data_IF_535787052806
#
_entry.id   IF_535787052806
#
_cell.length_a   1.000
_cell.length_b   1.000
_cell.length_c   1.000
_cell.angle_alpha   90.00
_cell.angle_beta   90.00
_cell.angle_gamma   90.00
#
_symmetry.space_group_name_H-M   'P 1'
#
loop_
_entity.id
_entity.type
_entity.pdbx_description
1 polymer ?
#
# COMPACT_ATOMS: atom_id res chain seq x y z
N UNK A 1 -96.98 89.89 106.97
CA UNK A 1 -97.32 90.48 105.14
C UNK A 1 -95.98 90.43 104.91
N UNK A 2 -96.29 90.10 103.50
CA UNK A 2 -95.94 90.32 102.09
C UNK A 2 -94.92 91.06 101.72
N UNK A 3 -93.66 90.99 101.21
CA UNK A 3 -93.82 90.36 99.15
C UNK A 3 -92.09 90.00 98.89
N UNK A 4 -92.34 89.11 97.50
CA UNK A 4 -91.39 89.03 96.55
C UNK A 4 -90.77 89.91 96.18
N UNK A 5 -89.32 89.96 96.00
CA UNK A 5 -89.19 90.10 94.52
C UNK A 5 -87.47 89.61 94.56
N UNK A 6 -86.87 88.56 93.43
CA UNK A 6 -86.56 88.60 91.70
C UNK A 6 -85.52 88.65 91.53
N UNK A 7 -84.77 88.00 91.18
CA UNK A 7 -83.79 87.72 90.35
C UNK A 7 -83.61 88.12 88.62
N UNK A 8 -82.39 88.30 88.20
CA UNK A 8 -82.62 88.41 86.48
C UNK A 8 -81.53 87.61 86.11
N UNK A 9 -82.38 86.57 85.26
CA UNK A 9 -82.43 85.57 84.44
C UNK A 9 -81.33 86.40 82.81
N UNK A 10 -79.90 85.58 82.41
CA UNK A 10 -79.89 85.89 81.00
C UNK A 10 -80.37 84.57 80.01
N UNK A 11 -81.56 85.17 79.17
CA UNK A 11 -81.94 84.29 78.09
C UNK A 11 -81.38 83.96 76.83
N UNK A 12 -81.15 82.93 76.79
CA UNK A 12 -81.13 82.53 75.66
C UNK A 12 -81.81 82.20 74.56
N UNK A 13 -81.57 83.13 73.70
CA UNK A 13 -83.08 83.25 72.39
C UNK A 13 -83.11 82.05 71.57
N UNK A 14 -84.23 81.53 71.45
CA UNK A 14 -84.31 80.31 71.12
C UNK A 14 -84.68 80.41 69.24
N UNK A 15 -85.04 81.37 69.32
CA UNK A 15 -86.26 81.96 67.83
C UNK A 15 -85.60 82.05 66.43
N UNK A 16 -84.04 82.06 66.57
CA UNK A 16 -83.63 82.14 65.00
C UNK A 16 -82.84 81.09 64.80
N UNK A 17 -83.32 79.82 65.40
CA UNK A 17 -82.53 78.42 64.34
C UNK A 17 -84.41 78.40 63.63
N UNK A 18 -84.32 78.53 62.48
CA UNK A 18 -85.40 77.89 61.38
C UNK A 18 -85.05 76.61 61.25
N UNK A 19 -85.95 75.89 62.02
CA UNK A 19 -86.27 74.40 61.81
C UNK A 19 -86.20 73.78 60.78
N UNK A 20 -86.99 74.60 59.15
CA UNK A 20 -87.11 74.00 58.15
C UNK A 20 -86.01 73.72 57.63
N UNK A 21 -85.04 74.86 57.88
CA UNK A 21 -83.46 75.05 57.18
C UNK A 21 -82.60 74.14 57.33
N UNK A 22 -82.69 73.33 58.93
CA UNK A 22 -82.02 72.46 59.18
C UNK A 22 -82.39 71.17 58.82
N UNK A 23 -83.44 70.82 58.92
CA UNK A 23 -84.23 70.06 58.36
C UNK A 23 -84.24 69.53 57.11
N UNK A 24 -84.02 70.46 56.19
CA UNK A 24 -83.35 70.54 54.63
C UNK A 24 -82.66 70.24 54.18
N UNK A 25 -81.53 70.66 55.26
CA UNK A 25 -79.81 70.63 55.09
C UNK A 25 -79.77 69.28 55.73
N UNK A 26 -80.22 68.64 56.33
CA UNK A 26 -79.95 67.01 57.26
C UNK A 26 -80.60 66.21 55.63
N UNK A 27 -81.60 66.37 55.19
CA UNK A 27 -82.03 65.77 54.28
C UNK A 27 -81.18 65.86 52.85
N UNK A 28 -80.41 67.12 52.56
CA UNK A 28 -80.14 66.68 51.54
C UNK A 28 -78.61 65.57 51.95
N UNK A 29 -78.51 66.39 52.95
CA UNK A 29 -76.91 65.20 53.40
C UNK A 29 -77.14 63.65 53.51
N UNK A 30 -78.43 63.74 53.63
CA UNK A 30 -78.85 62.12 53.85
C UNK A 30 -78.54 62.15 52.67
N UNK A 31 -79.60 62.39 51.38
CA UNK A 31 -79.56 62.33 50.16
C UNK A 31 -78.43 61.99 49.50
N UNK A 32 -76.75 62.76 49.65
CA UNK A 32 -75.57 62.58 48.98
C UNK A 32 -74.80 61.79 50.01
N UNK A 33 -75.37 61.13 51.37
CA UNK A 33 -74.73 60.05 52.05
C UNK A 33 -75.09 58.02 51.15
N UNK A 34 -76.93 58.57 50.87
CA UNK A 34 -76.95 57.18 50.19
C UNK A 34 -76.39 56.94 48.74
N UNK A 35 -76.29 58.51 47.95
CA UNK A 35 -75.70 58.72 46.60
C UNK A 35 -74.18 58.07 46.80
N UNK A 36 -73.16 58.50 48.03
CA UNK A 36 -71.90 58.10 47.89
C UNK A 36 -72.21 56.35 48.36
N UNK A 37 -73.09 56.11 48.91
CA UNK A 37 -73.08 54.94 49.22
C UNK A 37 -73.07 53.86 48.06
N UNK A 38 -74.07 54.38 46.96
CA UNK A 38 -74.16 53.61 46.14
C UNK A 38 -73.18 53.18 45.21
N UNK A 39 -72.69 54.75 45.06
CA UNK A 39 -71.39 55.28 44.26
C UNK A 39 -69.84 54.04 44.74
N UNK A 40 -69.86 53.86 45.95
CA UNK A 40 -69.16 52.80 46.98
C UNK A 40 -69.80 51.75 46.48
N UNK A 41 -70.70 51.24 46.49
CA UNK A 41 -71.15 49.96 46.13
C UNK A 41 -71.26 49.44 44.97
N UNK A 42 -71.02 50.08 43.79
CA UNK A 42 -70.67 50.09 42.42
C UNK A 42 -69.26 50.47 42.19
N UNK A 43 -68.25 50.72 42.96
CA UNK A 43 -66.86 50.60 42.70
C UNK A 43 -66.32 49.43 43.44
N UNK A 44 -66.70 49.08 44.23
CA UNK A 44 -66.94 47.69 45.15
C UNK A 44 -67.13 46.57 44.22
N UNK A 45 -68.02 46.62 43.79
CA UNK A 45 -68.51 45.63 42.38
C UNK A 45 -67.56 45.74 41.32
N UNK A 46 -66.75 46.91 41.22
CA UNK A 46 -66.20 47.02 39.99
C UNK A 46 -64.74 46.24 40.10
N UNK A 47 -64.28 46.31 41.41
CA UNK A 47 -62.77 46.09 42.34
C UNK A 47 -62.83 44.39 42.02
N UNK A 48 -63.91 44.17 42.63
CA UNK A 48 -64.32 42.27 42.59
C UNK A 48 -64.24 42.29 41.26
N UNK A 49 -64.87 42.51 39.70
CA UNK A 49 -65.00 42.46 38.64
C UNK A 49 -63.26 42.54 38.39
N UNK A 50 -62.36 43.43 38.65
CA UNK A 50 -61.01 43.62 38.26
C UNK A 50 -60.78 42.58 38.89
N UNK A 51 -60.10 41.97 40.37
CA UNK A 51 -59.82 40.79 40.93
C UNK A 51 -59.82 39.90 40.56
N UNK A 52 -61.28 38.95 40.15
CA UNK A 52 -61.40 38.04 39.28
C UNK A 52 -60.70 37.70 38.04
N UNK A 53 -60.83 39.19 37.42
CA UNK A 53 -60.52 39.02 36.09
C UNK A 53 -58.62 38.98 35.86
N UNK A 54 -58.12 39.58 36.79
CA UNK A 54 -56.45 39.49 37.11
C UNK A 54 -56.08 37.99 37.71
N UNK A 55 -56.88 37.66 38.21
CA UNK A 55 -56.46 35.93 39.22
C UNK A 55 -56.95 34.96 37.95
N UNK A 56 -57.83 35.07 37.17
CA UNK A 56 -58.01 33.98 36.00
C UNK A 56 -57.00 34.23 34.46
N UNK A 57 -56.50 35.51 34.96
CA UNK A 57 -55.50 35.89 33.85
C UNK A 57 -54.30 35.11 34.46
N UNK A 58 -53.95 35.27 35.26
CA UNK A 58 -52.73 34.76 36.28
C UNK A 58 -52.84 33.64 35.87
N UNK A 59 -53.77 32.60 36.37
CA UNK A 59 -54.07 31.07 36.37
C UNK A 59 -53.57 31.06 34.35
N UNK A 60 -53.86 31.94 33.17
CA UNK A 60 -53.87 31.37 32.02
C UNK A 60 -52.61 31.17 31.62
N UNK A 61 -51.48 32.78 32.45
CA UNK A 61 -50.51 32.63 32.13
C UNK A 61 -49.72 31.65 32.77
N UNK A 62 -49.96 31.10 33.67
CA UNK A 62 -48.97 29.82 34.78
C UNK A 62 -49.33 28.69 33.77
N UNK A 63 -50.51 28.38 33.45
CA UNK A 63 -50.85 27.19 32.02
C UNK A 63 -50.21 27.46 30.94
N UNK A 64 -49.97 28.70 30.19
CA UNK A 64 -48.84 28.67 29.00
C UNK A 64 -47.94 28.96 28.91
N UNK A 65 -46.87 29.05 30.70
CA UNK A 65 -45.52 28.50 30.31
C UNK A 65 -45.38 27.38 30.49
N UNK A 66 -46.28 26.77 31.61
CA UNK A 66 -46.00 25.15 31.64
C UNK A 66 -46.21 24.67 30.30
N UNK A 67 -47.13 25.07 29.49
CA UNK A 67 -47.46 24.03 28.28
C UNK A 67 -46.30 24.84 27.10
N UNK A 68 -45.35 26.19 27.35
CA UNK A 68 -44.18 26.39 26.65
C UNK A 68 -43.08 25.17 26.75
N UNK A 69 -42.90 25.05 27.72
CA UNK A 69 -42.14 23.56 28.57
C UNK A 69 -41.94 22.69 27.98
N UNK A 70 -43.41 22.07 28.12
CA UNK A 70 -44.00 21.01 27.54
C UNK A 70 -43.64 20.69 25.79
N UNK A 71 -43.63 21.75 25.05
CA UNK A 71 -44.09 21.53 23.97
C UNK A 71 -42.21 21.85 23.63
N UNK A 72 -41.63 22.31 23.94
CA UNK A 72 -39.90 22.16 24.15
C UNK A 72 -39.53 20.64 24.28
N UNK A 73 -39.87 19.98 25.45
CA UNK A 73 -39.69 18.68 25.67
C UNK A 73 -40.07 17.38 24.54
N UNK A 74 -41.33 17.88 24.27
CA UNK A 74 -42.00 17.54 22.86
C UNK A 74 -40.86 17.02 21.64
N UNK A 75 -40.38 18.59 21.54
CA UNK A 75 -39.82 18.90 20.30
C UNK A 75 -38.31 17.69 20.33
N UNK A 76 -37.59 18.14 22.09
CA UNK A 76 -36.66 16.84 22.34
C UNK A 76 -36.80 15.83 21.61
N UNK A 77 -37.36 15.01 22.76
CA UNK A 77 -38.01 13.74 22.47
C UNK A 77 -38.39 13.31 20.71
N UNK A 78 -39.06 14.27 19.77
CA UNK A 78 -39.12 13.92 18.38
C UNK A 78 -37.86 13.82 17.41
N UNK A 79 -36.66 15.05 17.89
CA UNK A 79 -35.67 14.49 17.48
C UNK A 79 -34.70 13.63 17.55
N UNK A 80 -34.50 13.37 18.99
CA UNK A 80 -34.05 12.20 20.13
C UNK A 80 -34.47 11.06 19.07
N UNK A 81 -35.73 10.65 18.90
CA UNK A 81 -36.26 9.42 18.48
C UNK A 81 -35.86 9.41 17.02
N UNK A 82 -36.11 10.72 15.94
CA UNK A 82 -35.67 10.54 14.97
C UNK A 82 -33.95 9.82 14.45
N UNK A 83 -33.24 10.61 15.51
CA UNK A 83 -31.46 10.24 15.53
C UNK A 83 -31.71 8.91 16.26
N UNK A 84 -32.42 7.90 16.74
CA UNK A 84 -31.78 7.24 17.88
C UNK A 84 -32.52 5.90 16.12
N UNK A 85 -33.46 6.36 15.54
CA UNK A 85 -33.73 5.91 14.04
C UNK A 85 -32.66 5.45 13.05
N UNK A 86 -32.05 7.02 13.19
CA UNK A 86 -30.89 6.93 11.77
C UNK A 86 -29.49 6.28 12.06
N UNK A 87 -29.06 6.22 13.64
CA UNK A 87 -28.47 6.20 14.34
C UNK A 87 -28.17 4.40 14.67
N UNK A 88 -28.98 4.02 14.82
CA UNK A 88 -29.04 2.49 15.14
C UNK A 88 -29.09 1.75 13.87
N UNK A 89 -30.08 2.27 12.49
CA UNK A 89 -30.04 1.28 11.44
C UNK A 89 -28.91 1.86 10.51
N UNK A 90 -28.48 3.00 10.46
CA UNK A 90 -27.28 3.50 9.81
C UNK A 90 -26.24 2.90 10.04
N UNK A 91 -25.83 2.82 11.27
CA UNK A 91 -24.46 2.87 12.15
C UNK A 91 -24.30 1.77 12.36
N UNK A 92 -25.01 0.40 12.28
CA UNK A 92 -24.87 -0.70 12.76
C UNK A 92 -24.54 -1.43 10.88
N UNK A 93 -25.11 -0.95 9.98
CA UNK A 93 -25.26 -1.59 8.47
C UNK A 93 -23.58 -0.84 7.93
N UNK A 94 -23.34 0.50 8.52
CA UNK A 94 -22.21 1.17 8.05
C UNK A 94 -21.01 0.28 8.79
N UNK A 95 -20.95 -0.04 10.15
CA UNK A 95 -19.80 -0.93 10.52
C UNK A 95 -19.65 -1.99 9.95
N UNK A 96 -20.58 -3.15 9.64
CA UNK A 96 -20.57 -4.68 9.13
C UNK A 96 -20.20 -3.95 7.78
N UNK A 97 -20.45 -3.34 7.25
CA UNK A 97 -20.44 -2.73 5.75
C UNK A 97 -18.86 -2.49 5.61
N UNK A 98 -18.44 -1.73 6.72
CA UNK A 98 -17.11 -1.39 6.40
C UNK A 98 -16.07 -2.10 7.65
N UNK A 99 -16.34 -3.44 7.79
CA UNK A 99 -15.84 -4.33 8.43
C UNK A 99 -15.42 -5.68 7.19
N UNK A 100 -16.73 -5.47 6.26
CA UNK A 100 -16.76 -6.69 5.44
C UNK A 100 -16.01 -6.18 4.35
N UNK A 101 -15.85 -4.67 4.27
CA UNK A 101 -14.62 -3.85 2.76
C UNK A 101 -13.83 -4.46 3.40
N UNK A 102 -13.05 -4.21 4.19
CA UNK A 102 -12.15 -4.76 4.72
C UNK A 102 -11.64 -5.71 4.84
N UNK A 103 -12.49 -6.83 5.53
CA UNK A 103 -11.99 -8.43 5.38
C UNK A 103 -11.93 -8.53 3.62
N UNK A 104 -13.10 -8.58 2.74
CA UNK A 104 -12.75 -8.62 1.57
C UNK A 104 -11.45 -8.22 1.03
N UNK A 105 -10.62 -7.08 1.36
CA UNK A 105 -8.98 -6.63 0.92
C UNK A 105 -8.06 -7.36 1.99
N UNK A 106 -8.74 -8.61 2.90
CA UNK A 106 -7.45 -9.32 3.30
C UNK A 106 -7.83 -10.65 3.31
N UNK A 107 -8.49 -10.82 1.96
CA UNK A 107 -8.26 -12.57 1.79
C UNK A 107 -7.07 -12.74 0.12
N UNK A 108 -6.04 -12.79 0.76
CA UNK A 108 -4.89 -12.35 -0.07
C UNK A 108 -3.58 -13.49 0.71
N UNK A 109 -3.28 -14.49 0.02
CA UNK A 109 -2.49 -14.95 0.80
C UNK A 109 -0.89 -14.11 1.19
N UNK A 110 -0.57 -13.79 1.03
CA UNK A 110 0.17 -12.18 1.22
C UNK A 110 0.31 -11.93 2.56
N UNK A 111 -1.34 -11.60 2.99
CA UNK A 111 -1.61 -10.61 4.00
C UNK A 111 -1.94 -10.98 5.35
N UNK A 112 -2.66 -12.48 5.01
CA UNK A 112 -3.15 -13.53 5.55
C UNK A 112 -2.59 -13.67 7.49
N UNK A 113 -1.32 -13.20 7.36
CA UNK A 113 -0.62 -12.96 8.68
C UNK A 113 -1.01 -11.56 9.25
N UNK A 114 -1.54 -10.45 9.24
CA UNK A 114 -1.69 -9.44 9.93
C UNK A 114 -3.28 -9.58 10.55
N UNK A 115 -2.88 -9.79 11.67
CA UNK A 115 -3.74 -9.82 12.50
C UNK A 115 -4.79 -8.57 12.84
N UNK A 116 -5.59 -8.22 11.91
CA UNK A 116 -6.25 -7.29 11.45
C UNK A 116 -7.76 -7.61 12.94
N UNK A 117 -7.90 -8.81 13.37
CA UNK A 117 -9.15 -9.06 14.31
C UNK A 117 -9.00 -8.70 15.40
N UNK A 118 -7.69 -8.31 16.09
CA UNK A 118 -6.82 -7.46 16.87
C UNK A 118 -7.50 -6.09 17.18
N UNK A 119 -6.89 -5.36 16.10
CA UNK A 119 -7.80 -4.00 15.61
C UNK A 119 -9.03 -3.91 15.29
N UNK A 120 -9.76 -4.62 14.87
CA UNK A 120 -11.07 -5.00 14.78
C UNK A 120 -11.89 -5.22 16.28
N UNK A 121 -11.55 -6.09 16.99
CA UNK A 121 -11.95 -5.91 18.28
C UNK A 121 -11.85 -4.87 19.44
N UNK A 122 -11.11 -4.16 18.98
CA UNK A 122 -10.58 -2.71 19.83
C UNK A 122 -11.48 -1.75 18.79
N UNK A 123 -11.87 -1.22 17.81
CA UNK A 123 -12.41 -0.86 17.11
C UNK A 123 -14.35 -0.51 17.49
N UNK A 124 -14.57 -2.27 17.88
CA UNK A 124 -15.76 -2.42 18.21
C UNK A 124 -15.77 -2.48 19.50
N UNK A 125 -15.05 -1.93 20.26
CA UNK A 125 -15.34 -1.75 21.72
C UNK A 125 -15.52 -0.18 21.74
N UNK A 126 -14.59 0.47 21.23
CA UNK A 126 -15.09 1.80 21.53
C UNK A 126 -16.39 2.24 20.68
N UNK A 127 -16.88 1.77 19.49
CA UNK A 127 -17.91 1.77 18.75
C UNK A 127 -19.00 1.23 19.87
N UNK A 128 -18.98 0.34 20.49
CA UNK A 128 -19.95 0.36 22.05
C UNK A 128 -20.00 0.75 22.74
N UNK A 129 -19.03 1.72 23.04
CA UNK A 129 -18.74 2.80 24.44
C UNK A 129 -19.65 3.86 23.57
N UNK A 130 -19.41 4.48 22.54
CA UNK A 130 -19.84 5.48 21.97
C UNK A 130 -21.65 5.41 22.00
N UNK A 131 -21.92 4.21 21.28
CA UNK A 131 -23.21 3.62 21.23
C UNK A 131 -24.09 3.10 22.80
N UNK A 132 -23.46 2.79 23.90
CA UNK A 132 -24.06 2.51 25.12
C UNK A 132 -24.28 4.25 25.64
N UNK A 133 -22.89 5.30 25.85
CA UNK A 133 -22.85 6.57 25.95
C UNK A 133 -24.31 7.30 24.96
N UNK A 134 -24.77 7.23 23.81
CA UNK A 134 -25.65 7.66 23.14
C UNK A 134 -27.42 6.99 23.80
N UNK A 135 -27.24 5.65 24.11
CA UNK A 135 -28.73 4.80 24.00
C UNK A 135 -28.77 5.72 26.06
N UNK A 136 -27.43 5.80 26.63
CA UNK A 136 -28.35 6.35 28.58
C UNK A 136 -28.66 7.63 28.31
N UNK A 137 -28.27 8.67 27.62
CA UNK A 137 -28.98 9.74 27.28
C UNK A 137 -30.18 9.88 26.81
N UNK A 138 -30.24 8.77 25.84
CA UNK A 138 -31.94 8.97 25.32
C UNK A 138 -32.57 8.24 26.25
N UNK A 139 -32.60 7.26 27.14
CA UNK A 139 -33.24 6.51 28.45
C UNK A 139 -33.71 7.57 28.97
N UNK A 140 -32.29 8.88 29.72
CA UNK A 140 -32.91 9.33 30.62
C UNK A 140 -33.87 10.48 29.83
N UNK A 141 -33.64 11.09 28.73
CA UNK A 141 -34.75 11.78 28.21
C UNK A 141 -36.07 11.21 27.61
N UNK A 142 -36.68 9.78 27.79
CA UNK A 142 -37.70 9.37 27.54
C UNK A 142 -38.41 9.02 29.27
N UNK A 143 -37.28 8.94 30.17
CA UNK A 143 -38.00 8.79 31.32
C UNK A 143 -38.53 10.34 31.99
N UNK A 144 -37.83 11.42 31.59
CA UNK A 144 -37.92 12.84 31.64
C UNK A 144 -38.87 13.19 30.92
N UNK A 145 -39.70 12.85 29.59
CA UNK A 145 -40.80 13.36 29.09
C UNK A 145 -41.93 12.33 30.06
N UNK A 146 -41.52 10.98 30.27
CA UNK A 146 -42.85 10.01 30.91
C UNK A 146 -42.99 10.54 32.12
N UNK A 147 -42.30 11.30 32.94
CA UNK A 147 -42.66 12.05 34.49
C UNK A 147 -43.34 13.27 34.08
N UNK A 148 -43.07 13.92 32.80
CA UNK A 148 -43.83 15.23 32.57
C UNK A 148 -45.30 14.63 32.63
N UNK A 149 -45.66 13.91 31.71
CA UNK A 149 -46.61 13.60 31.33
C UNK A 149 -47.59 12.52 32.31
N UNK A 150 -47.24 11.98 33.12
CA UNK A 150 -48.22 11.32 33.87
C UNK A 150 -47.55 12.12 35.20
N UNK A 151 -47.19 12.99 35.98
CA UNK A 151 -47.16 13.88 37.04
C UNK A 151 -48.13 15.24 36.96
N UNK A 152 -48.60 15.57 37.88
CA UNK A 152 -49.59 16.70 38.38
C UNK A 152 -48.16 17.94 38.39
N UNK A 153 -47.46 17.95 37.70
CA UNK A 153 -46.50 19.08 38.00
C UNK A 153 -46.45 20.49 38.08
N UNK A 154 -45.90 21.64 38.75
CA UNK A 154 -46.18 22.80 38.05
C UNK A 154 -45.01 23.42 37.16
N UNK A 155 -45.45 24.83 37.37
CA UNK A 155 -44.22 25.41 36.06
C UNK A 155 -42.35 25.25 36.92
N UNK A 156 -42.31 25.33 37.63
CA UNK A 156 -41.04 24.97 37.96
C UNK A 156 -40.19 23.75 38.42
N UNK A 157 -40.75 22.99 38.16
CA UNK A 157 -40.76 21.23 37.92
C UNK A 157 -40.40 20.79 36.94
N UNK A 158 -41.42 21.05 35.83
CA UNK A 158 -41.27 20.92 34.32
C UNK A 158 -40.33 21.76 34.20
N UNK A 159 -39.80 22.84 34.21
CA UNK A 159 -39.04 23.53 33.51
C UNK A 159 -37.13 23.16 34.32
N UNK A 160 -37.00 22.21 34.97
CA UNK A 160 -35.88 21.72 35.91
C UNK A 160 -36.02 20.60 35.19
N UNK A 161 -36.78 19.52 35.08
CA UNK A 161 -36.93 18.50 34.13
C UNK A 161 -36.49 18.66 32.42
N UNK A 162 -36.95 20.06 32.09
CA UNK A 162 -36.36 19.99 30.42
C UNK A 162 -35.04 20.61 30.65
N UNK A 163 -34.33 21.12 31.53
CA UNK A 163 -33.09 21.34 32.00
C UNK A 163 -32.58 20.29 31.97
N UNK A 164 -33.06 19.29 32.73
CA UNK A 164 -31.67 17.95 32.32
C UNK A 164 -31.86 16.96 31.36
N UNK A 165 -32.98 17.11 30.60
CA UNK A 165 -33.56 16.49 29.12
C UNK A 165 -32.22 17.41 28.02
N UNK A 166 -32.60 18.74 28.40
CA UNK A 166 -31.24 19.36 27.36
C UNK A 166 -30.34 19.39 27.23
N UNK A 167 -29.86 18.86 28.73
CA UNK A 167 -28.18 18.61 28.89
C UNK A 167 -27.93 17.31 28.01
N UNK A 168 -29.06 16.23 28.52
CA UNK A 168 -28.52 14.96 28.15
C UNK A 168 -28.79 15.13 26.74
N UNK A 169 -29.85 16.01 25.89
CA UNK A 169 -30.13 16.05 24.39
C UNK A 169 -28.90 16.38 23.32
N UNK A 170 -27.93 17.94 24.22
CA UNK A 170 -26.32 17.91 23.86
C UNK A 170 -25.25 17.02 23.95
N UNK A 171 -25.37 15.93 25.19
CA UNK A 171 -24.67 14.78 25.31
C UNK A 171 -24.65 13.54 24.13
N UNK A 172 -25.97 13.69 23.69
CA UNK A 172 -26.48 12.63 22.64
C UNK A 172 -26.48 13.08 21.96
N UNK A 173 -26.24 14.13 21.20
CA UNK A 173 -25.81 15.34 19.82
C UNK A 173 -24.26 15.07 19.56
N UNK A 174 -23.67 14.89 20.31
CA UNK A 174 -22.14 15.26 20.38
C UNK A 174 -21.40 13.42 20.16
N UNK A 175 -22.26 12.45 21.16
CA UNK A 175 -21.96 10.74 21.06
C UNK A 175 -22.88 10.76 19.47
N UNK A 176 -23.80 11.55 18.41
CA UNK A 176 -23.74 11.25 17.21
C UNK A 176 -22.55 11.81 16.48
N UNK A 177 -21.54 12.98 16.83
CA UNK A 177 -20.62 13.57 16.19
C UNK A 177 -19.16 12.65 16.54
N UNK A 178 -19.12 12.30 17.47
CA UNK A 178 -17.66 11.47 18.22
C UNK A 178 -17.68 10.15 17.05
N UNK A 179 -19.10 9.36 16.81
CA UNK A 179 -19.19 8.36 16.01
C UNK A 179 -18.86 8.56 14.41
N UNK A 180 -19.70 9.95 14.03
CA UNK A 180 -18.94 9.91 12.36
C UNK A 180 -18.00 10.31 12.49
N UNK A 181 -16.85 10.99 13.22
CA UNK A 181 -15.91 11.11 13.20
C UNK A 181 -15.08 10.27 13.37
N UNK A 182 -15.05 9.12 14.00
CA UNK A 182 -14.75 8.06 14.79
C UNK A 182 -14.51 7.07 13.68
N UNK A 183 -15.66 6.82 12.61
CA UNK A 183 -15.91 5.71 11.46
C UNK A 183 -15.34 6.55 10.57
N UNK A 184 -14.58 7.92 10.11
CA UNK A 184 -13.69 8.34 9.47
C UNK A 184 -12.76 8.06 9.79
N UNK A 185 -12.52 8.24 10.98
CA UNK A 185 -10.63 8.02 11.21
C UNK A 185 -10.42 6.63 11.02
N UNK A 186 -11.41 5.69 11.40
CA UNK A 186 -10.89 3.99 11.54
C UNK A 186 -10.38 3.67 10.15
N UNK A 187 -11.57 4.39 8.80
CA UNK A 187 -10.86 3.80 7.36
C UNK A 187 -9.64 4.78 6.98
N UNK A 188 -9.36 5.87 6.94
CA UNK A 188 -8.14 6.14 6.69
C UNK A 188 -6.74 5.43 8.12
N UNK A 189 -6.40 4.81 9.44
CA UNK A 189 -6.00 4.79 9.80
C UNK A 189 -5.35 3.08 9.89
N UNK A 190 -6.53 2.44 9.58
CA UNK A 190 -6.45 0.69 9.19
C UNK A 190 -6.00 0.99 7.57
N UNK A 191 -6.20 1.88 6.89
CA UNK A 191 -5.99 1.56 5.03
C UNK A 191 -4.77 2.25 5.38
N UNK A 192 -4.30 3.67 6.25
CA UNK A 192 -3.04 3.70 6.02
C UNK A 192 -1.67 2.09 6.92
N UNK A 193 -2.37 1.64 8.10
CA UNK A 193 -1.57 0.74 8.53
C UNK A 193 -1.11 -0.40 7.88
N UNK A 194 -2.18 -1.01 6.55
CA UNK A 194 -2.11 -2.15 6.29
C UNK A 194 -1.20 -1.81 4.51
N UNK A 195 -1.28 -0.02 4.23
CA UNK A 195 0.14 -0.01 3.21
C UNK A 195 1.23 0.09 3.90
N UNK A 196 1.42 0.23 5.33
CA UNK A 196 2.61 0.45 5.71
C UNK A 196 3.19 -1.01 5.90
N UNK A 197 2.33 -2.13 6.39
CA UNK A 197 2.53 -3.57 6.23
C UNK A 197 3.13 -4.17 5.11
N UNK A 198 2.60 -3.49 4.03
CA UNK A 198 2.18 -4.32 2.65
C UNK A 198 3.93 -4.05 1.93
N UNK A 199 4.37 -2.46 2.41
CA UNK A 199 5.36 -1.51 2.34
C UNK A 199 6.49 -2.80 2.48
N UNK A 200 6.14 -2.86 4.10
CA UNK A 200 7.53 -3.48 4.74
C UNK A 200 7.43 -5.28 3.79
N UNK A 201 6.47 -5.98 3.55
CA UNK A 201 6.69 -6.92 3.03
C UNK A 201 7.32 -7.10 1.67
N UNK A 202 6.99 -5.86 0.38
CA UNK A 202 7.22 -5.81 -0.81
C UNK A 202 9.10 -5.15 -0.61
N UNK A 203 9.29 -4.57 0.41
CA UNK A 203 11.07 -4.09 0.87
C UNK A 203 11.32 -5.09 0.71
N UNK A 204 10.77 -6.36 1.87
CA UNK A 204 12.16 -7.58 1.99
C UNK A 204 12.09 -8.70 0.78
N UNK A 205 10.89 -8.40 0.00
CA UNK A 205 11.18 -9.26 -0.96
C UNK A 205 12.03 -8.26 -2.02
N UNK A 206 12.33 -7.46 -2.26
CA UNK A 206 13.06 -6.59 -2.73
C UNK A 206 14.79 -7.00 -2.64
N UNK A 207 14.90 -7.46 -1.28
CA UNK A 207 15.96 -7.51 -1.09
C UNK A 207 16.36 -9.08 -1.55
N UNK A 208 15.53 -9.74 -1.01
CA UNK A 208 15.45 -11.46 -1.50
C UNK A 208 15.94 -10.96 -2.76
N UNK A 209 15.11 -10.52 -3.64
CA UNK A 209 15.49 -10.21 -5.18
C UNK A 209 16.66 -10.16 -5.89
N UNK A 210 17.11 -8.83 -5.14
CA UNK A 210 18.34 -8.07 -5.39
C UNK A 210 19.79 -9.20 -4.95
N UNK A 211 19.37 -9.56 -4.22
CA UNK A 211 20.65 -10.93 -4.03
C UNK A 211 19.76 -12.20 -4.78
N UNK A 212 19.38 -12.31 -4.71
CA UNK A 212 19.42 -13.17 -6.29
C UNK A 212 19.92 -13.09 -7.33
N UNK A 213 19.73 -11.74 -7.66
CA UNK A 213 20.18 -10.75 -9.20
C UNK A 213 21.64 -11.11 -9.02
N UNK A 214 22.09 -10.74 -7.77
CA UNK A 214 23.90 -10.39 -8.06
C UNK A 214 24.15 -12.21 -7.77
N UNK A 215 23.79 -13.26 -6.86
CA UNK A 215 24.57 -14.36 -7.48
C UNK A 215 24.34 -14.62 -8.80
N UNK A 216 23.47 -14.26 -9.85
CA UNK A 216 23.29 -14.78 -10.82
C UNK A 216 24.33 -14.22 -11.71
N UNK A 217 23.80 -12.78 -11.45
CA UNK A 217 25.58 -11.88 -12.14
C UNK A 217 26.63 -12.38 -12.37
N UNK A 218 26.89 -12.40 -10.90
CA UNK A 218 28.24 -13.07 -11.08
C UNK A 218 28.74 -14.34 -11.34
N UNK A 219 27.76 -15.37 -11.61
CA UNK A 219 27.45 -16.27 -12.08
C UNK A 219 27.92 -16.59 -13.38
N UNK A 220 26.83 -15.69 -14.19
CA UNK A 220 26.81 -15.60 -15.49
C UNK A 220 28.11 -14.96 -16.09
N UNK A 221 28.72 -13.94 -15.50
CA UNK A 221 29.96 -13.14 -15.62
C UNK A 221 31.32 -14.09 -15.50
N UNK A 222 31.03 -14.91 -14.90
CA UNK A 222 32.47 -15.69 -14.07
C UNK A 222 32.54 -16.94 -15.27
N UNK A 223 31.23 -17.22 -15.84
CA UNK A 223 31.51 -18.62 -16.46
C UNK A 223 31.76 -18.00 -17.90
N UNK A 224 31.19 -16.39 -18.46
CA UNK A 224 31.49 -16.06 -19.47
C UNK A 224 33.02 -15.55 -19.89
N UNK A 225 33.62 -15.30 -18.52
CA UNK A 225 34.59 -14.97 -18.64
C UNK A 225 35.96 -16.22 -18.69
N UNK A 226 35.50 -17.47 -18.11
CA UNK A 226 36.15 -18.85 -18.02
C UNK A 226 35.91 -19.36 -19.01
N UNK A 227 34.98 -18.86 -20.28
CA UNK A 227 34.69 -19.53 -20.71
C UNK A 227 35.37 -18.81 -22.72
N UNK A 228 35.83 -17.78 -22.30
CA UNK A 228 37.33 -16.92 -22.99
C UNK A 228 38.29 -17.67 -22.69
N UNK A 229 38.70 -17.92 -21.39
CA UNK A 229 40.11 -18.56 -21.17
C UNK A 229 40.57 -20.07 -21.50
N UNK A 230 38.76 -20.83 -21.61
CA UNK A 230 39.04 -22.16 -22.20
C UNK A 230 39.51 -22.22 -24.05
N UNK A 231 39.17 -21.11 -24.72
CA UNK A 231 39.49 -21.57 -25.59
C UNK A 231 41.88 -21.24 -26.18
N UNK A 232 41.82 -20.64 -25.00
CA UNK A 232 43.35 -20.40 -25.19
C UNK A 232 44.46 -21.60 -24.83
N UNK A 233 43.96 -22.71 -24.03
CA UNK A 233 44.18 -23.65 -22.99
C UNK A 233 44.80 -24.52 -23.54
N UNK A 234 46.25 -25.13 -23.59
CA UNK A 234 45.83 -26.67 -24.09
C UNK A 234 46.49 -27.45 -23.02
N UNK A 235 46.60 -27.38 -22.30
CA UNK A 235 46.46 -28.21 -20.99
C UNK A 235 44.98 -28.90 -20.62
N UNK A 236 44.81 -30.28 -20.73
CA UNK A 236 43.74 -31.40 -20.73
C UNK A 236 43.42 -30.88 -19.11
N UNK A 237 43.98 -31.13 -18.50
CA UNK A 237 43.85 -31.30 -17.02
C UNK A 237 43.08 -30.10 -16.41
N UNK A 238 43.92 -28.97 -16.94
CA UNK A 238 43.65 -27.48 -16.44
C UNK A 238 42.04 -27.07 -17.39
N UNK A 239 41.90 -27.63 -18.26
CA UNK A 239 40.49 -27.76 -18.99
C UNK A 239 39.27 -28.45 -18.63
N UNK A 240 39.52 -29.62 -17.96
CA UNK A 240 38.87 -30.51 -16.93
C UNK A 240 38.51 -29.78 -15.83
N UNK A 241 39.63 -28.98 -14.76
CA UNK A 241 39.00 -28.19 -13.81
C UNK A 241 38.12 -27.24 -13.90
N UNK A 242 38.31 -26.27 -14.88
CA UNK A 242 37.95 -25.49 -15.21
C UNK A 242 36.63 -25.77 -15.48
N UNK A 243 36.10 -26.58 -16.41
CA UNK A 243 35.02 -27.06 -16.74
C UNK A 243 33.88 -27.54 -14.97
N UNK A 244 34.61 -28.48 -14.41
CA UNK A 244 34.01 -28.59 -13.01
C UNK A 244 33.67 -27.70 -12.42
N UNK A 245 34.63 -26.39 -12.42
CA UNK A 245 34.56 -25.60 -11.27
C UNK A 245 33.36 -24.35 -12.12
N UNK A 246 32.72 -24.25 -13.36
CA UNK A 246 31.92 -23.87 -14.21
C UNK A 246 30.62 -24.41 -13.90
N UNK A 247 30.35 -26.21 -14.28
CA UNK A 247 29.49 -26.47 -13.58
C UNK A 247 28.88 -26.15 -11.85
N UNK A 248 29.78 -26.56 -11.10
CA UNK A 248 29.35 -26.29 -9.43
C UNK A 248 29.02 -24.89 -9.33
N UNK A 249 29.52 -23.82 -9.97
CA UNK A 249 28.96 -22.17 -10.45
C UNK A 249 27.74 -22.13 -10.69
N UNK A 250 27.36 -22.91 -11.84
CA UNK A 250 26.20 -22.79 -12.65
C UNK A 250 24.61 -23.80 -11.80
N UNK A 251 25.22 -24.75 -11.01
CA UNK A 251 24.12 -25.49 -9.93
C UNK A 251 23.57 -24.37 -8.92
N UNK A 252 24.68 -23.55 -8.71
CA UNK A 252 24.02 -22.64 -7.66
C UNK A 252 22.93 -21.87 -7.97
N UNK A 253 22.88 -21.35 -9.78
CA UNK A 253 22.07 -20.87 -10.16
C UNK A 253 20.75 -21.78 -11.00
N UNK A 254 21.26 -22.69 -11.22
CA UNK A 254 19.97 -23.58 -10.82
C UNK A 254 19.04 -23.56 -9.81
N UNK A 255 20.19 -24.37 -8.83
CA UNK A 255 19.03 -24.62 -7.74
C UNK A 255 18.45 -22.99 -7.11
N UNK A 256 18.82 -22.15 -7.96
CA UNK A 256 17.77 -20.90 -7.33
C UNK A 256 16.61 -20.97 -6.83
N UNK A 257 16.00 -20.93 -6.38
CA UNK A 257 14.78 -20.82 -5.84
C UNK A 257 14.30 -19.38 -6.08
N UNK A 258 13.48 -18.64 -7.15
CA UNK A 258 13.00 -17.89 -7.13
C UNK A 258 12.04 -16.88 -5.81
N UNK A 259 12.31 -16.24 -5.14
CA UNK A 259 11.84 -15.35 -3.99
C UNK A 259 10.30 -15.12 -4.37
N UNK A 260 9.72 -15.03 -5.31
CA UNK A 260 8.08 -14.63 -6.16
C UNK A 260 8.01 -14.65 -7.28
N UNK A 261 6.75 -14.34 -7.78
CA UNK A 261 6.10 -14.42 -8.71
C UNK A 261 5.95 -12.94 -9.41
N UNK A 262 5.88 -12.83 -10.48
CA UNK A 262 5.35 -11.25 -11.25
C UNK A 262 4.20 -11.29 -10.85
N UNK A 263 3.41 -12.11 -10.50
CA UNK A 263 1.32 -12.08 -10.50
C UNK A 263 1.32 -11.69 -8.74
N UNK A 264 2.12 -11.83 -7.97
CA UNK A 264 2.54 -11.77 -6.32
C UNK A 264 2.86 -10.31 -6.29
N UNK A 265 3.41 -9.42 -7.14
CA UNK A 265 3.76 -8.52 -7.05
C UNK A 265 2.78 -7.50 -7.14
N UNK A 266 1.74 -7.86 -8.45
CA UNK A 266 0.94 -7.13 -9.38
C UNK A 266 -0.31 -7.11 -8.32
N UNK A 267 -0.14 -8.44 -7.36
CA UNK A 267 -1.54 -8.64 -7.07
C UNK A 267 -1.48 -7.85 -5.56
N UNK A 268 -0.15 -7.57 -4.99
CA UNK A 268 0.05 -6.96 -4.04
C UNK A 268 -0.27 -5.33 -3.88
N UNK A 269 0.18 -4.89 -5.40
CA UNK A 269 0.11 -3.41 -5.55
C UNK A 269 -1.45 -2.70 -5.82
N UNK A 270 -2.40 -4.16 -6.32
CA UNK A 270 -3.61 -3.88 -6.46
C UNK A 270 -4.02 -3.99 -5.41
N UNK A 271 -3.72 -4.39 -4.33
CA UNK A 271 -4.36 -3.94 -2.96
C UNK A 271 -4.01 -2.53 -2.39
N UNK A 272 -2.56 -2.53 -2.87
CA UNK A 272 -2.44 -0.95 -1.92
C UNK A 272 -3.08 -0.30 -2.49
N UNK A 273 -3.53 0.20 -4.26
CA UNK A 273 -4.41 0.89 -5.09
C UNK A 273 -5.99 0.54 -4.44
N UNK A 274 -6.79 -0.15 -3.95
CA UNK A 274 -7.81 -0.67 -3.52
C UNK A 274 -7.83 -0.12 -1.97
N UNK A 275 -6.42 -0.10 -1.40
CA UNK A 275 -6.77 0.73 0.48
C UNK A 275 -6.57 1.82 0.21
N UNK A 276 -5.70 2.64 -0.60
CA UNK A 276 -5.21 3.98 -1.26
C UNK A 276 -7.03 4.69 -1.28
N UNK A 277 -7.84 3.90 -2.37
CA UNK A 277 -9.03 4.04 -2.99
C UNK A 277 -9.90 4.66 -1.26
N UNK A 278 -9.71 3.67 -1.00
CA UNK A 278 -10.64 3.35 0.42
C UNK A 278 -10.75 4.34 1.59
N UNK A 279 -9.27 4.81 1.49
CA UNK A 279 -8.55 5.63 2.66
C UNK A 279 -8.65 7.31 1.90
N UNK A 280 -9.82 7.29 0.74
CA UNK A 280 -10.30 8.39 -0.25
C UNK A 280 -8.62 9.10 -1.06
N UNK A 281 -7.92 8.25 -1.41
CA UNK A 281 -6.88 8.70 -2.48
C UNK A 281 -7.09 8.38 -3.50
N UNK A 282 -7.01 9.09 -4.30
CA UNK A 282 -6.81 8.43 -5.83
C UNK A 282 -5.04 8.91 -6.31
N UNK A 283 -4.84 7.52 -7.02
CA UNK A 283 -3.72 8.01 -7.62
C UNK A 283 -3.29 7.77 -8.95
N UNK A 284 -2.69 8.54 -9.06
CA UNK A 284 -2.70 9.42 -10.70
C UNK A 284 -1.00 8.89 -11.16
N UNK A 285 -0.85 8.61 -12.15
CA UNK A 285 0.12 8.88 -13.14
C UNK A 285 0.51 10.18 -13.58
N UNK A 286 1.72 10.48 -14.06
CA UNK A 286 2.31 11.82 -14.77
C UNK A 286 1.80 12.09 -15.96
N UNK A 287 0.77 11.05 -16.64
CA UNK A 287 0.27 11.07 -17.71
C UNK A 287 -1.25 11.98 -17.30
N UNK A 288 -1.69 12.05 -16.42
CA UNK A 288 -3.06 11.96 -15.72
C UNK A 288 -3.74 11.16 -15.90
N UNK A 289 -3.81 9.67 -15.96
CA UNK A 289 -4.27 8.55 -15.69
C UNK A 289 -4.42 8.27 -14.51
N UNK A 290 -5.75 7.65 -14.25
CA UNK A 290 -5.69 7.15 -12.98
C UNK A 290 -5.47 5.79 -12.42
N UNK A 291 -4.74 5.76 -11.69
CA UNK A 291 -4.43 4.23 -11.46
C UNK A 291 -5.50 3.23 -10.46
N UNK A 292 -5.70 2.55 -11.80
CA UNK A 292 -6.98 1.78 -10.67
C UNK A 292 -6.80 0.22 -10.19
N UNK A 293 -7.01 -0.20 -9.18
CA UNK A 293 -6.60 -2.05 -8.72
C UNK A 293 -7.07 -2.88 -9.98
N UNK A 294 -7.46 -2.75 -11.43
CA UNK A 294 -7.08 -3.37 -12.40
C UNK A 294 -6.18 -3.18 -13.28
N UNK A 295 -5.40 -2.22 -13.01
CA UNK A 295 -4.56 -1.78 -13.74
C UNK A 295 -3.43 -1.07 -13.28
N UNK A 296 -2.83 -1.77 -11.74
CA UNK A 296 -2.25 -1.15 -11.22
C UNK A 296 -0.63 -1.19 -11.63
N UNK A 297 -0.38 -2.13 -12.98
CA UNK A 297 1.01 -2.43 -13.38
C UNK A 297 0.37 -3.15 -14.49
N UNK A 298 -0.08 -3.30 -15.71
CA UNK A 298 -0.71 -4.42 -16.79
C UNK A 298 0.21 -3.56 -17.71
N UNK A 299 0.62 -2.57 -17.88
CA UNK A 299 1.98 -2.55 -19.23
C UNK A 299 3.11 -1.90 -18.33
N UNK A 300 4.25 -2.39 -19.19
CA UNK A 300 5.89 -2.11 -19.22
C UNK A 300 5.83 -0.60 -19.47
N UNK A 301 4.82 0.57 -19.78
CA UNK A 301 4.94 2.24 -20.00
C UNK A 301 4.38 2.53 -18.21
N UNK A 302 3.79 1.80 -17.25
CA UNK A 302 3.15 1.90 -16.29
C UNK A 302 4.58 2.07 -15.52
N UNK A 303 5.87 0.99 -15.31
CA UNK A 303 6.62 0.50 -14.72
C UNK A 303 7.48 1.59 -14.23
N UNK A 304 7.74 2.79 -15.16
CA UNK A 304 8.30 4.02 -14.78
C UNK A 304 7.35 5.55 -14.51
N UNK A 305 6.51 5.59 -14.34
CA UNK A 305 5.84 6.48 -14.19
C UNK A 305 5.95 7.28 -13.17
N UNK A 306 5.82 8.78 -13.11
CA UNK A 306 5.57 9.30 -11.32
C UNK A 306 4.23 9.25 -10.92
N UNK A 307 4.25 9.07 -9.78
CA UNK A 307 2.93 9.04 -9.10
C UNK A 307 2.53 10.40 -8.58
N UNK A 308 1.44 10.86 -8.68
CA UNK A 308 0.54 12.01 -8.10
C UNK A 308 -0.65 11.54 -7.22
N UNK A 309 -1.13 12.51 -6.63
CA UNK A 309 -2.39 11.94 -5.82
C UNK A 309 -2.97 13.20 -5.36
N UNK A 310 -4.30 12.37 -6.17
CA UNK A 310 -5.41 13.55 -5.84
C UNK A 310 -6.34 12.97 -4.29
N UNK A 311 -6.85 13.78 -3.66
CA UNK A 311 -7.69 13.70 -2.61
C UNK A 311 -9.14 13.42 -3.39
N UNK A 312 -10.09 12.15 -3.43
CA UNK A 312 -11.80 12.14 -4.40
C UNK A 312 -12.40 13.69 -3.16
N UNK A 313 -12.45 14.95 -3.58
CA UNK A 313 -13.48 15.70 -3.18
C UNK A 313 -14.38 14.87 -3.75
N UNK A 314 -15.64 14.87 -2.94
CA UNK A 314 -16.76 14.20 -3.50
C UNK A 314 -17.65 15.23 -4.57
N UNK A 315 -17.48 14.54 -5.86
CA UNK A 315 -18.16 14.98 -6.94
C UNK A 315 -19.49 14.66 -7.08
N UNK A 316 -20.31 15.48 -6.52
CA UNK A 316 -21.97 16.10 -6.33
C UNK A 316 -22.55 15.17 -7.20
N UNK A 317 -22.88 13.96 -7.13
CA UNK A 317 -23.85 13.10 -8.20
C UNK A 317 -24.95 14.05 -8.34
N UNK A 318 -24.90 14.15 -9.34
CA UNK A 318 -26.53 14.55 -9.91
C UNK A 318 -27.11 13.53 -10.78
N UNK A 319 -26.94 12.37 -10.58
CA UNK A 319 -27.77 11.03 -10.90
C UNK A 319 -28.09 10.63 -10.26
N UNK A 320 -29.60 10.80 -10.23
CA UNK A 320 -30.91 10.19 -9.39
C UNK A 320 -31.65 9.05 -9.52
N UNK A 321 -30.53 7.94 -10.29
CA UNK A 321 -31.06 6.60 -10.40
C UNK A 321 -30.05 5.39 -9.79
N UNK A 322 -29.14 5.57 -8.92
CA UNK A 322 -28.58 4.55 -8.28
C UNK A 322 -28.89 4.25 -6.93
N UNK A 323 -29.84 3.71 -6.51
CA UNK A 323 -30.32 2.99 -5.41
C UNK A 323 -29.11 1.37 -5.31
N UNK A 324 -28.37 2.45 -4.14
CA UNK A 324 -28.02 1.29 -3.37
C UNK A 324 -26.59 2.32 -2.91
N UNK A 325 -26.46 2.55 -1.58
CA UNK A 325 -25.47 3.33 -0.67
C UNK A 325 -25.62 4.43 -0.58
N UNK A 326 -26.92 5.23 -0.44
CA UNK A 326 -27.10 6.79 0.40
C UNK A 326 -26.40 6.79 1.93
N UNK A 327 -24.41 6.88 1.36
CA UNK A 327 -23.65 7.28 2.85
C UNK A 327 -24.29 8.52 2.37
N UNK A 328 -24.93 9.59 2.47
CA UNK A 328 -24.96 11.13 2.21
C UNK A 328 -23.90 11.96 2.74
N UNK A 329 -23.36 12.60 2.37
CA UNK A 329 -22.76 13.75 2.43
C UNK A 329 -21.41 13.74 3.73
N UNK A 330 -20.24 13.87 3.31
CA UNK A 330 -18.98 14.06 4.14
C UNK A 330 -17.98 14.96 3.67
N UNK A 331 -18.20 15.85 2.92
CA UNK A 331 -17.21 17.19 3.07
C UNK A 331 -15.98 17.22 4.05
N UNK A 332 -14.93 16.46 3.94
CA UNK A 332 -13.79 17.56 5.30
C UNK A 332 -12.98 18.21 3.99
N UNK A 333 -13.04 19.16 3.90
CA UNK A 333 -12.08 20.26 3.77
C UNK A 333 -11.07 20.27 4.63
N UNK A 334 -10.14 20.00 4.18
CA UNK A 334 -8.35 21.30 4.54
C UNK A 334 -7.09 19.96 4.44
N UNK A 335 -6.33 20.89 3.41
CA UNK A 335 -4.70 20.06 3.61
C UNK A 335 -4.49 19.24 4.27
N UNK A 336 -3.64 18.87 3.10
CA UNK A 336 -2.75 17.64 3.25
C UNK A 336 -2.07 17.23 4.85
N UNK A 337 -2.68 16.68 5.41
CA UNK A 337 -2.06 16.17 7.31
C UNK A 337 -0.57 15.36 6.85
N UNK A 338 0.02 15.46 7.85
CA UNK A 338 1.29 14.45 7.84
C UNK A 338 1.63 13.41 7.52
N UNK A 339 0.13 12.66 8.36
CA UNK A 339 -0.07 11.28 7.86
C UNK A 339 -0.67 10.77 6.47
N UNK A 340 -1.12 11.62 5.57
CA UNK A 340 -1.27 11.38 4.23
C UNK A 340 -0.41 11.97 3.79
N UNK A 341 0.88 12.38 4.00
CA UNK A 341 1.96 12.85 3.31
C UNK A 341 3.07 11.50 3.25
N UNK A 342 3.12 11.23 4.36
CA UNK A 342 3.67 9.42 4.80
C UNK A 342 3.50 8.10 4.00
N UNK A 343 2.17 8.23 3.88
CA UNK A 343 0.93 7.49 3.16
C UNK A 343 1.58 7.34 1.32
N UNK A 344 1.64 8.48 1.21
CA UNK A 344 1.84 9.04 -0.64
C UNK A 344 3.22 8.55 -0.75
N UNK A 345 4.27 8.67 0.28
CA UNK A 345 5.87 8.76 0.45
C UNK A 345 5.83 6.87 0.36
N UNK A 346 4.99 6.01 0.85
CA UNK A 346 5.30 4.68 0.82
C UNK A 346 4.43 4.29 -0.06
N UNK A 347 3.34 5.11 -1.14
CA UNK A 347 2.93 4.11 -2.21
C UNK A 347 3.87 4.38 -2.84
N UNK A 348 4.69 5.77 -3.22
CA UNK A 348 6.08 5.84 -4.02
C UNK A 348 6.75 4.61 -3.56
N UNK A 349 7.69 4.54 -3.12
CA UNK A 349 8.65 3.54 -2.22
C UNK A 349 7.83 2.19 -2.10
N UNK A 350 6.37 1.76 -2.43
CA UNK A 350 6.16 0.59 -2.52
C UNK A 350 6.14 0.45 -4.44
N UNK A 351 5.63 1.47 -5.02
CA UNK A 351 5.47 1.27 -6.67
C UNK A 351 7.14 1.14 -7.07
N UNK A 352 8.41 1.34 -6.58
CA UNK A 352 9.60 2.09 -7.07
C UNK A 352 10.09 0.41 -6.90
N UNK A 353 9.74 -0.09 -5.40
CA UNK A 353 10.23 -1.38 -5.23
C UNK A 353 9.79 -2.26 -5.98
N UNK A 354 8.54 -2.60 -6.36
CA UNK A 354 7.95 -3.53 -7.29
C UNK A 354 8.44 -3.48 -8.49
N UNK A 355 8.83 -2.08 -8.95
CA UNK A 355 9.13 -1.86 -10.75
C UNK A 355 10.51 -2.78 -10.71
N UNK A 356 11.26 -2.45 -9.33
CA UNK A 356 12.47 -3.19 -9.27
C UNK A 356 12.63 -4.68 -9.36
N UNK A 357 12.18 -5.02 -8.04
CA UNK A 357 11.53 -6.80 -8.30
C UNK A 357 11.35 -7.30 -9.73
N UNK A 358 10.05 -6.64 -10.21
CA UNK A 358 9.80 -7.14 -11.78
C UNK A 358 11.35 -6.93 -12.75
N UNK A 359 11.92 -6.19 -12.58
CA UNK A 359 13.04 -5.79 -13.28
C UNK A 359 13.47 -7.45 -13.24
N UNK A 360 14.16 -7.77 -11.55
CA UNK A 360 15.19 -8.43 -11.32
C UNK A 360 14.38 -9.97 -11.86
N UNK A 361 13.18 -10.11 -11.57
CA UNK A 361 13.07 -11.25 -12.37
C UNK A 361 12.72 -11.61 -13.89
N UNK A 362 12.58 -10.73 -14.48
CA UNK A 362 13.12 -10.76 -15.58
C UNK A 362 14.49 -11.21 -16.28
N UNK A 363 15.04 -10.54 -15.33
CA UNK A 363 16.62 -11.01 -15.71
C UNK A 363 17.35 -11.87 -15.22
N UNK A 364 16.90 -12.35 -13.99
CA UNK A 364 16.80 -13.70 -13.21
C UNK A 364 16.39 -15.15 -13.95
N UNK A 365 15.34 -15.08 -14.75
CA UNK A 365 14.75 -16.22 -15.41
C UNK A 365 16.01 -15.62 -16.54
N UNK A 366 16.20 -14.92 -17.47
CA UNK A 366 17.08 -14.63 -18.66
C UNK A 366 18.52 -15.47 -18.58
N UNK A 367 19.00 -14.90 -17.75
CA UNK A 367 20.27 -15.03 -17.13
C UNK A 367 20.53 -16.36 -16.58
N UNK A 368 19.77 -17.18 -16.01
CA UNK A 368 19.39 -18.39 -15.54
C UNK A 368 19.56 -19.20 -16.77
N UNK A 369 18.94 -18.65 -18.09
CA UNK A 369 18.80 -19.56 -19.63
C UNK A 369 20.08 -19.51 -19.84
N UNK A 370 20.46 -18.12 -20.13
CA UNK A 370 21.96 -18.06 -20.77
C UNK A 370 22.82 -18.59 -19.82
N UNK A 371 23.17 -18.47 -18.41
CA UNK A 371 24.03 -19.56 -17.78
C UNK A 371 24.13 -21.14 -17.90
N UNK A 372 23.19 -21.58 -18.63
CA UNK A 372 22.71 -23.10 -18.98
C UNK A 372 23.30 -23.28 -20.29
N UNK A 373 22.99 -22.00 -20.98
CA UNK A 373 23.52 -22.59 -22.74
C UNK A 373 24.97 -22.08 -22.50
N UNK A 374 25.49 -21.36 -22.12
CA UNK A 374 27.32 -21.01 -21.69
C UNK A 374 27.86 -22.46 -21.33
N UNK A 375 26.97 -23.27 -20.28
CA UNK A 375 27.59 -23.84 -19.65
C UNK A 375 28.20 -25.75 -20.65
N UNK A 376 26.57 -25.61 -21.58
CA UNK A 376 26.52 -26.11 -22.80
C UNK A 376 27.81 -25.88 -23.67
N UNK A 377 28.43 -24.65 -24.18
CA UNK A 377 28.77 -24.51 -25.00
C UNK A 377 30.47 -24.84 -24.69
N UNK A 378 30.89 -24.29 -22.95
CA UNK A 378 31.97 -25.12 -22.95
C UNK A 378 32.38 -26.26 -22.85
N UNK A 379 30.78 -27.20 -22.88
CA UNK A 379 31.20 -28.86 -22.66
C UNK A 379 31.90 -28.95 -24.13
N UNK A 380 31.08 -28.14 -24.91
CA UNK A 380 31.36 -28.86 -26.46
C UNK A 380 32.66 -28.39 -27.34
N UNK A 381 33.31 -27.05 -26.51
CA UNK A 381 34.71 -26.69 -26.75
C UNK A 381 35.80 -27.50 -25.85
N UNK A 382 35.66 -28.08 -24.59
CA UNK A 382 35.86 -29.06 -24.31
C UNK A 382 36.53 -30.15 -25.18
N UNK A 383 35.33 -30.81 -25.70
CA UNK A 383 35.34 -32.31 -26.57
C UNK A 383 36.24 -31.71 -27.58
N UNK A 384 36.26 -30.78 -28.14
CA UNK A 384 36.71 -29.94 -29.62
C UNK A 384 38.59 -29.87 -28.95
N UNK A 385 38.74 -29.00 -27.94
CA UNK A 385 40.27 -29.00 -27.32
C UNK A 385 40.71 -30.18 -27.30
N UNK A 386 39.83 -31.32 -26.28
CA UNK A 386 40.63 -32.82 -26.55
C UNK A 386 40.83 -33.10 -27.30
N UNK A 387 39.99 -33.34 -28.13
CA UNK A 387 40.24 -34.00 -30.03
C UNK A 387 41.69 -33.42 -30.67
N UNK A 388 41.40 -32.00 -30.43
CA UNK A 388 42.69 -31.30 -31.35
C UNK A 388 44.60 -31.11 -30.27
N UNK A 389 43.75 -31.55 -29.00
CA UNK A 389 45.18 -32.21 -28.91
C UNK A 389 45.61 -33.73 -28.83
N UNK A 390 44.96 -34.52 -29.64
CA UNK A 390 45.07 -36.20 -29.83
C UNK A 390 45.88 -35.81 -31.09
N UNK A 391 45.12 -34.88 -31.35
CA UNK A 391 45.97 -35.02 -33.36
C UNK A 391 46.56 -34.26 -32.79
N UNK A 392 47.34 -32.88 -32.32
CA UNK A 392 48.71 -32.47 -31.80
C UNK A 392 49.87 -33.70 -31.87
N UNK A 393 49.66 -34.40 -30.89
CA UNK A 393 50.25 -35.85 -30.83
C UNK A 393 50.58 -36.47 -31.43
N UNK A 394 49.32 -36.88 -32.80
CA UNK A 394 49.82 -37.88 -33.92
C UNK A 394 50.65 -37.59 -34.97
N UNK A 395 50.18 -35.75 -35.04
CA UNK A 395 51.10 -34.75 -35.87
C UNK A 395 52.59 -34.74 -35.57
N UNK A 396 53.01 -34.52 -34.29
CA UNK A 396 54.26 -34.70 -33.64
C UNK A 396 55.03 -36.18 -34.04
N UNK A 397 54.09 -37.03 -33.84
CA UNK A 397 54.62 -38.74 -33.87
C UNK A 397 54.68 -38.84 -35.75
N UNK A 398 54.01 -38.19 -36.53
CA UNK A 398 54.59 -38.49 -38.15
C UNK A 398 55.34 -37.49 -38.15
N UNK A 399 56.05 -36.08 -37.91
CA UNK A 399 57.22 -35.44 -38.12
C UNK A 399 58.39 -36.11 -37.76
N UNK A 400 58.14 -36.40 -36.32
CA UNK A 400 59.33 -37.77 -35.57
C UNK A 400 59.86 -38.73 -36.94
N UNK A 401 58.59 -39.77 -37.61
CA UNK A 401 58.70 -40.32 -38.36
C UNK A 401 59.12 -40.01 -39.97
N UNK A 402 58.77 -38.62 -40.37
CA UNK A 402 59.37 -38.08 -41.33
C UNK A 402 61.09 -37.93 -41.17
N UNK A 403 61.28 -37.31 -40.43
CA UNK A 403 62.83 -37.16 -39.76
C UNK A 403 63.36 -38.50 -39.99
N UNK A 404 63.30 -39.49 -39.58
CA UNK A 404 63.28 -40.32 -39.33
C UNK A 404 64.00 -41.32 -40.91
N UNK A 405 62.69 -40.80 -41.71
CA UNK A 405 63.07 -41.41 -43.31
C UNK A 405 63.86 -40.66 -43.60
N UNK A 406 63.92 -38.93 -43.68
CA UNK A 406 64.72 -37.75 -44.38
C UNK A 406 66.54 -38.60 -43.86
N UNK A 407 66.36 -38.81 -42.36
CA UNK A 407 68.51 -39.19 -42.19
C UNK A 407 68.01 -40.86 -42.49
N UNK A 408 67.49 -41.68 -42.69
CA UNK A 408 67.63 -42.73 -43.68
C UNK A 408 68.03 -43.06 -44.70
N UNK A 409 67.16 -42.33 -45.75
CA UNK A 409 67.99 -40.86 -47.33
C UNK A 409 69.17 -41.00 -47.19
N UNK A 410 69.31 -39.95 -46.32
CA UNK A 410 70.90 -39.42 -45.87
C UNK A 410 72.21 -40.64 -46.00
N UNK A 411 71.64 -41.42 -45.23
CA UNK A 411 72.99 -42.90 -45.14
C UNK A 411 72.65 -43.52 -46.08
N UNK A 412 71.15 -43.85 -47.24
CA UNK A 412 71.46 -44.81 -48.51
C UNK A 412 72.38 -43.68 -49.74
N UNK A 413 72.18 -42.12 -49.19
CA UNK A 413 72.41 -41.54 -50.19
C UNK A 413 74.27 -41.74 -50.22
N UNK A 414 74.76 -41.70 -48.92
CA UNK A 414 75.89 -41.95 -48.75
C UNK A 414 76.71 -43.23 -49.00
N UNK A 415 76.12 -43.92 -48.82
CA UNK A 415 76.28 -45.80 -49.23
C UNK A 415 76.43 -45.66 -50.55
N UNK A 416 75.36 -45.07 -51.55
CA UNK A 416 75.29 -45.15 -53.09
C UNK A 416 76.87 -44.36 -53.82
N UNK A 417 77.18 -43.09 -52.78
CA UNK A 417 78.48 -42.84 -53.48
C UNK A 417 79.84 -43.14 -52.98
N UNK A 418 79.88 -44.14 -51.82
CA UNK A 418 80.82 -45.13 -51.42
C UNK A 418 80.98 -46.51 -52.65
N UNK A 419 79.38 -46.87 -53.27
CA UNK A 419 79.10 -47.98 -54.36
C UNK A 419 79.68 -47.59 -55.50
N UNK A 420 79.18 -46.20 -55.52
CA UNK A 420 79.75 -45.58 -57.16
C UNK A 420 81.24 -45.68 -56.78
N UNK A 421 82.03 -45.23 -55.91
CA UNK A 421 83.44 -45.42 -55.76
C UNK A 421 84.34 -46.42 -56.37
N UNK A 422 83.24 -47.24 -55.14
CA UNK A 422 84.07 -48.75 -55.48
C UNK A 422 83.96 -49.39 -56.72
N UNK A 423 82.90 -49.12 -57.63
CA UNK A 423 82.46 -49.41 -58.84
C UNK A 423 83.69 -48.60 -60.06
N UNK A 424 83.60 -47.50 -59.88
CA UNK A 424 84.94 -46.37 -60.82
C UNK A 424 86.23 -47.38 -60.14
N UNK A 425 86.96 -47.26 -58.94
CA UNK A 425 88.20 -48.71 -58.89
C UNK A 425 87.92 -49.70 -59.15
N UNK A 426 86.23 -50.39 -59.59
CA UNK A 426 86.85 -52.15 -59.91
C UNK A 426 86.89 -51.60 -61.33
N UNK A 427 86.52 -50.52 -62.35
CA UNK A 427 86.25 -50.49 -63.39
C UNK A 427 87.87 -50.17 -63.94
N UNK A 428 88.71 -49.43 -62.97
CA UNK A 428 89.92 -49.21 -63.58
C UNK A 428 90.90 -50.22 -62.88
N UNK A 429 90.56 -51.24 -62.02
CA UNK A 429 91.24 -52.63 -61.77
C UNK A 429 91.12 -53.57 -63.02
N UNK A 430 90.01 -53.55 -63.77
CA UNK A 430 89.21 -54.05 -64.66
C UNK A 430 90.39 -53.74 -66.08
N UNK A 431 90.65 -52.53 -66.14
CA UNK A 431 92.09 -51.68 -67.00
C UNK A 431 92.66 -52.10 -67.25
N UNK A 432 93.34 -51.58 -65.78
CA UNK A 432 94.91 -52.03 -65.45
C UNK A 432 94.86 -54.15 -65.75
N UNK A 433 94.31 -54.77 -65.50
CA UNK A 433 94.18 -55.77 -65.40
C UNK A 433 94.12 -56.50 -67.28
N UNK A 434 93.08 -56.20 -67.93
CA UNK A 434 92.94 -55.92 -69.09
C UNK A 434 94.59 -55.50 -70.32
N UNK A 435 95.23 -54.51 -69.35
CA UNK A 435 96.06 -53.95 -69.91
C UNK A 435 97.82 -54.99 -69.86
N UNK A 436 97.61 -55.72 -68.58
CA UNK A 436 98.56 -56.74 -68.44
C UNK A 436 98.43 -58.24 -68.83
N UNK A 437 97.26 -58.61 -69.38
CA UNK A 437 96.82 -59.34 -70.26
C UNK A 437 97.69 -58.98 -71.56
N UNK A 438 97.41 -57.52 -72.29
CA UNK A 438 98.22 -57.61 -73.27
C UNK A 438 99.61 -57.39 -73.02
N UNK A 439 100.25 -56.48 -72.25
CA UNK A 439 101.29 -57.43 -72.31
C UNK A 439 102.09 -58.84 -71.94
N UNK A 440 101.39 -59.42 -71.15
CA UNK A 440 101.59 -60.71 -71.48
C UNK A 440 101.59 -61.63 -73.14
N UNK A 441 100.62 -61.05 -73.46
CA UNK A 441 101.04 -60.96 -75.39
C UNK A 441 102.25 -60.75 -76.06
N UNK A 442 102.64 -59.42 -75.48
CA UNK A 442 103.67 -59.16 -75.94
C UNK A 442 105.12 -59.72 -76.03
N UNK A 443 105.07 -60.43 -74.97
CA UNK A 443 106.26 -60.90 -73.88
C UNK A 443 106.37 -62.18 -74.53
N UNK A 444 105.26 -62.99 -74.72
CA UNK A 444 104.86 -64.02 -75.84
C UNK A 444 105.30 -64.21 -77.20
N UNK A 445 104.83 -62.93 -77.69
CA UNK A 445 105.43 -62.30 -79.02
C UNK A 445 106.91 -61.81 -78.91
N UNK A 446 107.37 -61.37 -78.03
CA UNK A 446 108.92 -61.17 -78.06
C UNK A 446 109.53 -62.34 -77.62
N UNK A 447 109.22 -63.40 -77.22
CA UNK A 447 109.95 -64.83 -77.07
C UNK A 447 110.04 -65.57 -78.53
N UNK A 448 108.54 -65.16 -78.93
CA UNK A 448 108.85 -66.10 -80.56
C UNK A 448 109.69 -65.61 -81.46
N UNK A 449 109.78 -64.05 -81.08
CA UNK A 449 110.73 -63.63 -82.13
C UNK A 449 112.35 -63.42 -81.95
N UNK A 450 112.46 -63.64 -80.61
CA UNK A 450 113.81 -63.96 -80.20
C UNK A 450 114.24 -65.38 -80.72
N UNK A 451 113.27 -66.57 -80.29
CA UNK A 451 113.63 -67.95 -80.94
C UNK A 451 114.12 -67.51 -82.81
N UNK A 452 113.02 -66.87 -83.14
CA UNK A 452 113.43 -67.10 -84.84
C UNK A 452 114.43 -66.29 -85.03
N UNK A 453 114.96 -65.16 -84.40
CA UNK A 453 116.16 -64.84 -84.79
C UNK A 453 117.98 -65.92 -84.63
N UNK A 454 117.54 -66.48 -83.22
CA UNK A 454 118.21 -67.44 -83.05
C UNK A 454 118.14 -68.42 -84.42
N UNK A 455 117.54 -69.01 -85.01
CA UNK A 455 117.00 -69.44 -85.99
C UNK A 455 117.85 -69.32 -87.36
N UNK A 456 117.40 -68.27 -87.44
CA UNK A 456 118.15 -67.25 -88.68
C UNK A 456 119.58 -67.20 -88.84
N UNK A 457 120.13 -67.14 -87.80
CA UNK A 457 121.81 -66.71 -87.33
C UNK A 457 122.69 -67.83 -87.81
N UNK A 458 121.91 -69.42 -88.05
CA UNK A 458 122.56 -70.60 -87.99
C UNK A 458 122.05 -70.90 -89.56
N UNK A 459 121.77 -70.32 -89.92
CA UNK A 459 121.97 -70.03 -91.96
C UNK A 459 123.28 -69.64 -92.22
#
# INVERSE_FOLDING_TARGET
MNDVSKSDQIVINIDSLNMNDIYNKDKDLLINILKEKQNMEAEYKKMNEMYNYVNETEKEIIKHKKNYEIRIMEHIKKETNEKKKKFMESNNKSLTTLMDSFRSMFYNEYINDYNINENFEKHQNILNEIYNGFNESYNIINTKMTEIINDNLDYNEIKEIKEVAQTEYDKLNKKVDELKNYLNNIKEQEGHRLIDYIKEKIFNLYIKCSEQQNIIDDSYNYITVKKQYIKTIEDVKFLLDSLNTIEEKNKSVANLEICTSKEDIKNLLKHVIKLANFSGIIVMSDTNTEITPENPLEDNDLLNLQLYFERKHEITSTLENDSDLELDHLGSNSDESIDNLKVYNDIIELHTYSTQILKYLDNIQKLKGDCNDLVKDCKELRELSTALYDLKIQITSVINRENDISNNIDIVSNKLNEIDAIQYNFEKYKEIFDNVEEYKTLDDTKNAYIVKKAEILKM
#
